data_IF_427456101997
#
_entry.id   IF_427456101997
#
_cell.length_a   1.000
_cell.length_b   1.000
_cell.length_c   1.000
_cell.angle_alpha   90.00
_cell.angle_beta   90.00
_cell.angle_gamma   90.00
#
_symmetry.space_group_name_H-M   'P 1'
#
loop_
_entity.id
_entity.type
_entity.pdbx_description
1 polymer ?
#
# COMPACT_ATOMS: atom_id res chain seq x y z
N UNK A 1 -5.25 25.86 -29.45
CA UNK A 1 -5.29 26.64 -28.05
C UNK A 1 -4.10 25.89 -27.24
N UNK A 2 -3.62 26.89 -26.47
CA UNK A 2 -2.01 25.95 -25.76
C UNK A 2 -2.34 25.35 -24.86
N UNK A 3 -3.28 24.20 -24.61
CA UNK A 3 -3.04 22.98 -23.65
C UNK A 3 -2.24 21.80 -24.27
N UNK A 4 -1.56 21.05 -23.38
CA UNK A 4 -0.41 19.65 -24.04
C UNK A 4 -1.82 18.71 -24.33
N UNK A 5 -1.63 17.55 -25.17
CA UNK A 5 -2.30 16.55 -24.93
C UNK A 5 -2.47 15.82 -23.74
N UNK A 6 -0.68 15.86 -23.50
CA UNK A 6 -0.79 15.02 -22.00
C UNK A 6 -1.14 15.27 -20.63
N UNK A 7 -1.64 16.77 -20.31
CA UNK A 7 -2.27 17.18 -19.79
C UNK A 7 -3.93 17.50 -19.98
N UNK A 8 -4.33 16.76 -20.65
CA UNK A 8 -6.14 15.98 -21.13
C UNK A 8 -6.07 14.66 -20.37
N UNK A 9 -4.58 14.05 -21.18
CA UNK A 9 -4.15 12.48 -20.81
C UNK A 9 -4.32 12.09 -19.46
N UNK A 10 -3.54 12.93 -18.39
CA UNK A 10 -3.46 13.25 -17.16
C UNK A 10 -4.65 13.33 -16.50
N UNK A 11 -5.69 14.69 -16.45
CA UNK A 11 -6.68 14.79 -16.43
C UNK A 11 -7.88 13.81 -16.13
N UNK A 12 -8.08 13.46 -17.34
CA UNK A 12 -8.78 12.45 -17.82
C UNK A 12 -8.49 10.66 -17.25
N UNK A 13 -7.57 10.41 -17.12
CA UNK A 13 -7.14 9.37 -16.47
C UNK A 13 -7.03 9.36 -15.00
N UNK A 14 -6.73 10.67 -14.53
CA UNK A 14 -6.59 10.76 -13.10
C UNK A 14 -8.39 10.91 -12.56
N UNK A 15 -8.42 11.29 -13.43
CA UNK A 15 -10.66 11.59 -12.97
C UNK A 15 -11.20 9.98 -13.16
N UNK A 16 -10.79 9.31 -14.24
CA UNK A 16 -11.61 8.24 -13.90
C UNK A 16 -10.47 7.30 -12.95
N UNK A 17 -9.40 7.67 -12.51
CA UNK A 17 -8.78 6.38 -11.09
C UNK A 17 -10.03 7.13 -10.03
N UNK A 18 -10.24 7.99 -9.50
CA UNK A 18 -11.19 8.73 -8.87
C UNK A 18 -12.69 8.01 -8.83
N UNK A 19 -13.16 7.89 -10.14
CA UNK A 19 -14.43 7.32 -9.76
C UNK A 19 -14.43 5.83 -9.80
N UNK A 20 -13.69 5.04 -10.12
CA UNK A 20 -13.26 3.57 -10.79
C UNK A 20 -13.20 3.10 -9.25
N UNK A 21 -13.24 4.16 -7.95
CA UNK A 21 -13.65 3.83 -6.76
C UNK A 21 -14.87 3.56 -6.21
N UNK A 22 -15.82 3.33 -6.91
CA UNK A 22 -17.12 3.19 -6.98
C UNK A 22 -17.29 1.84 -7.85
N UNK A 23 -18.02 0.90 -7.57
CA UNK A 23 -17.75 -0.61 -8.27
C UNK A 23 -19.04 -0.23 -9.34
N UNK A 24 -20.02 0.19 -9.68
CA UNK A 24 -20.56 0.28 -11.03
C UNK A 24 -19.99 1.32 -11.99
N UNK A 25 -18.63 1.97 -11.60
CA UNK A 25 -18.13 2.87 -12.67
C UNK A 25 -16.63 2.04 -13.16
N UNK A 26 -16.13 0.92 -12.05
CA UNK A 26 -15.41 0.09 -12.90
C UNK A 26 -15.61 -1.00 -13.56
N UNK A 27 -16.96 -1.19 -13.64
CA UNK A 27 -17.96 -2.54 -14.69
C UNK A 27 -17.92 -1.58 -15.87
N UNK A 28 -18.18 -0.16 -15.90
CA UNK A 28 -18.19 0.62 -17.31
C UNK A 28 -17.26 0.67 -18.08
N UNK A 29 -15.86 1.38 -17.07
CA UNK A 29 -14.82 1.60 -17.54
C UNK A 29 -14.07 0.31 -17.76
N UNK A 30 -13.85 -0.70 -17.55
CA UNK A 30 -13.52 -1.89 -17.62
C UNK A 30 -14.54 -1.94 -19.21
N UNK A 31 -15.91 -2.50 -19.21
CA UNK A 31 -16.43 -2.20 -20.35
C UNK A 31 -16.21 -2.03 -21.55
N UNK A 32 -15.73 -0.17 -21.71
CA UNK A 32 -15.16 0.18 -22.92
C UNK A 32 -14.32 -0.08 -22.91
N UNK A 33 -13.60 -1.20 -22.76
CA UNK A 33 -11.81 -1.77 -22.98
C UNK A 33 -11.24 -0.52 -23.10
N UNK A 34 -11.12 -0.31 -21.91
CA UNK A 34 -10.15 0.76 -21.56
C UNK A 34 -8.52 0.17 -21.33
N UNK A 35 -8.82 -1.17 -20.84
CA UNK A 35 -7.54 -1.52 -19.82
C UNK A 35 -6.19 -1.75 -20.80
N UNK A 36 -6.26 -1.93 -22.36
CA UNK A 36 -5.03 -1.90 -22.92
C UNK A 36 -4.28 -0.43 -22.99
N UNK A 37 -5.42 0.80 -23.20
CA UNK A 37 -4.77 1.92 -23.04
C UNK A 37 -4.86 2.28 -21.75
N UNK A 38 -4.39 2.16 -20.43
CA UNK A 38 -3.85 2.10 -19.42
C UNK A 38 -2.78 1.55 -19.58
N UNK A 39 -2.64 0.27 -19.76
CA UNK A 39 -1.26 -0.50 -19.62
C UNK A 39 -0.17 0.42 -20.57
N UNK A 40 -0.77 0.72 -21.63
CA UNK A 40 -0.07 1.44 -22.68
C UNK A 40 0.55 2.96 -22.06
N UNK A 41 -0.12 3.46 -21.38
CA UNK A 41 0.19 4.39 -20.56
C UNK A 41 1.19 4.80 -19.49
N UNK A 42 1.57 3.38 -18.77
CA UNK A 42 2.63 2.96 -18.04
C UNK A 42 4.22 3.13 -18.88
N UNK A 43 3.81 3.21 -20.01
CA UNK A 43 5.34 3.46 -20.66
C UNK A 43 5.20 5.14 -20.67
N UNK A 44 4.40 5.75 -20.44
CA UNK A 44 4.68 7.08 -20.79
C UNK A 44 6.22 7.71 -19.97
N UNK A 45 6.29 8.43 -20.79
CA UNK A 45 7.64 9.77 -20.55
C UNK A 45 7.42 10.31 -18.90
N UNK A 46 6.27 10.58 -19.16
CA UNK A 46 5.33 11.61 -18.09
C UNK A 46 5.31 10.73 -16.80
N UNK A 47 6.01 10.79 -15.27
CA UNK A 47 5.81 10.52 -14.17
C UNK A 47 4.08 10.23 -14.47
N UNK A 48 3.34 11.47 -13.83
CA UNK A 48 1.83 12.28 -13.52
C UNK A 48 1.14 10.89 -13.93
N UNK A 49 1.43 10.76 -15.57
CA UNK A 49 0.71 9.84 -16.26
C UNK A 49 0.59 8.32 -15.47
N UNK A 50 1.97 8.13 -15.71
CA UNK A 50 2.29 6.41 -15.03
C UNK A 50 1.56 6.41 -13.86
N UNK A 51 1.67 7.55 -13.11
CA UNK A 51 0.75 7.67 -11.32
C UNK A 51 -0.50 7.30 -12.00
N UNK A 52 -1.38 7.93 -12.57
CA UNK A 52 -2.87 7.67 -12.88
C UNK A 52 -3.28 6.93 -13.75
N UNK A 53 -2.05 6.13 -14.41
CA UNK A 53 -2.43 4.97 -15.06
C UNK A 53 -2.10 3.86 -14.32
N UNK A 54 -1.43 3.89 -13.57
CA UNK A 54 -1.10 2.65 -12.63
C UNK A 54 -2.44 2.64 -11.28
N UNK A 55 -2.81 3.92 -10.97
CA UNK A 55 -4.01 4.31 -9.85
C UNK A 55 -5.21 3.73 -10.56
N UNK A 56 -5.57 3.77 -11.96
CA UNK A 56 -6.84 3.18 -12.53
C UNK A 56 -6.58 1.61 -12.22
N UNK A 57 -5.50 1.66 -13.15
CA UNK A 57 -5.08 0.07 -12.81
C UNK A 57 -5.62 -0.38 -11.74
N UNK A 58 -4.90 -0.11 -10.71
CA UNK A 58 -4.91 -1.05 -9.15
C UNK A 58 -6.76 -0.34 -8.76
N UNK A 59 -7.20 0.58 -8.87
CA UNK A 59 -8.91 0.46 -8.59
C UNK A 59 -9.55 -0.78 -9.10
N UNK A 60 -9.27 -0.68 -10.52
CA UNK A 60 -9.97 -1.80 -11.56
C UNK A 60 -9.60 -3.48 -11.22
N UNK A 61 -8.12 -3.53 -10.95
CA UNK A 61 -7.35 -4.88 -10.33
C UNK A 61 -8.51 -5.37 -9.10
N UNK A 62 -9.05 -4.85 -8.39
CA UNK A 62 -9.91 -4.97 -7.34
C UNK A 62 -10.99 -6.06 -7.68
N UNK A 63 -11.13 -5.85 -8.54
CA UNK A 63 -12.26 -6.80 -9.31
C UNK A 63 -11.57 -8.31 -9.96
N UNK A 64 -11.57 -9.58 -10.10
CA UNK A 64 -10.71 -10.46 -10.66
C UNK A 64 -10.77 -10.60 -12.21
N UNK A 65 -11.44 -10.15 -12.91
CA UNK A 65 -12.11 -10.26 -14.39
C UNK A 65 -11.25 -9.30 -14.85
N UNK A 66 -11.02 -8.30 -14.08
CA UNK A 66 -10.54 -7.19 -14.57
C UNK A 66 -8.50 -7.04 -14.27
N UNK A 67 -8.47 -7.76 -13.45
CA UNK A 67 -7.40 -8.47 -13.11
C UNK A 67 -6.46 -9.39 -13.58
N UNK A 68 -7.33 -10.44 -14.06
CA UNK A 68 -7.02 -11.63 -15.28
C UNK A 68 -6.83 -10.47 -16.37
N UNK A 69 -7.43 -9.59 -17.03
CA UNK A 69 -7.48 -8.99 -18.54
C UNK A 69 -6.46 -7.99 -18.36
N UNK A 70 -5.89 -7.53 -17.11
CA UNK A 70 -4.60 -6.30 -17.03
C UNK A 70 -3.42 -7.45 -17.09
N UNK A 71 -3.86 -8.78 -16.67
CA UNK A 71 -2.56 -9.57 -16.54
C UNK A 71 -2.00 -9.95 -18.62
N UNK A 72 -3.45 -10.43 -18.90
CA UNK A 72 -3.47 -10.75 -20.63
C UNK A 72 -3.20 -9.97 -21.58
N UNK A 73 -3.28 -8.42 -21.33
CA UNK A 73 -2.67 -7.55 -21.77
C UNK A 73 -1.17 -7.36 -21.69
N UNK A 74 -0.51 -8.29 -20.53
CA UNK A 74 1.18 -7.91 -20.57
C UNK A 74 1.69 -7.15 -19.74
N UNK A 75 0.51 -6.69 -18.57
CA UNK A 75 0.85 -5.13 -17.56
C UNK A 75 2.03 -6.05 -16.85
N UNK A 76 2.49 -6.84 -16.55
CA UNK A 76 3.34 -7.15 -15.58
C UNK A 76 4.80 -6.55 -15.99
N UNK A 77 5.25 -6.59 -17.16
CA UNK A 77 6.62 -5.93 -17.22
C UNK A 77 6.77 -4.55 -16.95
N UNK A 78 5.96 -4.04 -17.47
CA UNK A 78 6.12 -2.42 -17.08
C UNK A 78 5.58 -2.22 -15.48
N UNK A 79 4.52 -3.23 -14.91
CA UNK A 79 4.29 -2.57 -13.61
C UNK A 79 5.41 -2.93 -12.50
N UNK A 80 6.41 -4.32 -13.56
CA UNK A 80 7.42 -4.66 -12.28
C UNK A 80 8.93 -3.86 -12.81
N UNK A 81 8.77 -2.41 -13.81
CA UNK A 81 9.70 -2.05 -13.94
C UNK A 81 9.37 -0.19 -13.12
N UNK A 82 7.96 -0.01 -12.98
CA UNK A 82 7.51 0.60 -12.05
C UNK A 82 8.12 0.67 -10.48
N UNK A 83 8.16 -0.50 -10.43
CA UNK A 83 8.87 -0.72 -8.71
C UNK A 83 9.91 0.14 -8.26
N UNK A 84 10.41 0.30 -9.45
CA UNK A 84 11.96 0.80 -9.18
C UNK A 84 11.49 2.17 -9.25
N UNK A 85 10.32 3.27 -9.53
CA UNK A 85 10.09 4.56 -9.92
C UNK A 85 11.12 5.09 -8.92
N UNK A 86 11.20 6.65 -8.98
CA UNK A 86 11.24 7.30 -7.68
C UNK A 86 10.33 7.95 -7.13
N UNK A 87 8.54 7.80 -7.82
CA UNK A 87 7.64 8.22 -7.09
C UNK A 87 7.35 7.49 -6.10
N UNK A 88 7.31 7.35 -5.05
CA UNK A 88 6.69 6.53 -4.14
C UNK A 88 4.92 6.03 -4.78
N UNK A 89 4.45 7.01 -5.02
CA UNK A 89 2.84 6.84 -5.05
C UNK A 89 2.88 5.73 -6.74
N UNK A 90 3.62 6.13 -8.08
CA UNK A 90 3.55 4.87 -8.41
C UNK A 90 4.40 3.72 -8.37
N UNK A 91 4.94 3.46 -7.45
CA UNK A 91 5.88 2.40 -6.92
C UNK A 91 4.74 1.36 -6.61
N UNK A 92 3.93 2.35 -5.49
CA UNK A 92 2.62 1.86 -4.06
C UNK A 92 1.90 0.86 -5.33
N UNK A 93 1.21 2.12 -6.58
CA UNK A 93 0.15 1.50 -7.10
C UNK A 93 0.59 0.18 -7.64
N UNK A 94 1.89 0.49 -8.99
CA UNK A 94 2.39 -0.67 -9.45
C UNK A 94 2.38 -2.24 -8.49
N UNK A 95 3.17 -2.10 -7.28
CA UNK A 95 3.00 -2.81 -6.16
C UNK A 95 1.48 -3.74 -6.09
N UNK A 96 0.66 -2.89 -5.36
CA UNK A 96 -0.97 -3.30 -5.48
C UNK A 96 -1.67 -4.46 -6.24
N UNK A 97 -1.20 -3.81 -7.67
CA UNK A 97 -1.80 -4.08 -8.65
C UNK A 97 -0.71 -5.46 -9.66
N UNK A 98 0.48 -6.13 -9.32
CA UNK A 98 1.19 -6.68 -8.91
C UNK A 98 0.48 -7.65 -8.05
N UNK A 99 0.09 -7.40 -7.39
CA UNK A 99 0.08 -8.47 -5.78
C UNK A 99 -1.38 -8.50 -6.26
N UNK A 100 -2.21 -7.74 -6.54
CA UNK A 100 -3.55 -8.22 -7.39
C UNK A 100 -3.79 -9.43 -7.89
N UNK A 101 -3.02 -9.17 -9.07
CA UNK A 101 -2.91 -9.97 -10.45
C UNK A 101 -2.32 -11.35 -9.77
N UNK A 102 -1.62 -11.31 -8.70
CA UNK A 102 -1.12 -12.74 -7.76
C UNK A 102 -1.82 -13.43 -7.25
N UNK A 103 -3.30 -13.04 -6.93
CA UNK A 103 -3.62 -13.53 -5.30
C UNK A 103 -4.42 -15.26 -6.12
N UNK A 104 -4.47 -15.92 -6.78
CA UNK A 104 -4.66 -16.95 -7.64
C UNK A 104 -4.09 -17.52 -8.12
N UNK A 105 -2.37 -17.43 -8.08
CA UNK A 105 -1.24 -18.15 -8.00
C UNK A 105 -0.81 -18.81 -6.84
N UNK A 106 0.33 -19.87 -7.27
CA UNK A 106 0.35 -20.60 -6.10
C UNK A 106 1.22 -19.92 -5.20
N UNK A 107 1.10 -20.97 -3.97
CA UNK A 107 1.81 -19.64 -2.57
C UNK A 107 3.57 -19.82 -2.63
N UNK A 108 4.10 -20.13 -3.36
CA UNK A 108 5.69 -20.22 -3.62
C UNK A 108 5.64 -18.69 -4.38
N UNK A 109 5.02 -18.64 -5.59
CA UNK A 109 4.85 -17.78 -6.78
C UNK A 109 4.50 -16.13 -5.66
N UNK A 110 3.79 -16.46 -4.78
CA UNK A 110 3.21 -14.98 -3.78
C UNK A 110 4.28 -14.52 -2.99
N UNK A 111 5.01 -15.63 -2.42
CA UNK A 111 6.22 -15.49 -1.51
C UNK A 111 7.48 -14.74 -2.18
N UNK A 112 7.52 -15.28 -3.64
CA UNK A 112 8.88 -14.54 -3.96
C UNK A 112 8.12 -13.32 -4.60
N UNK A 113 7.25 -12.88 -5.40
CA UNK A 113 6.59 -11.84 -5.02
C UNK A 113 6.65 -10.73 -4.22
N UNK A 114 5.95 -11.11 -3.21
CA UNK A 114 6.14 -10.38 -1.44
C UNK A 114 8.04 -10.07 -1.50
N UNK A 115 8.68 -10.78 -1.60
CA UNK A 115 10.04 -10.45 -1.65
C UNK A 115 10.22 -9.27 -2.01
N UNK A 116 10.12 -9.65 -3.41
CA UNK A 116 10.54 -8.35 -4.29
C UNK A 116 10.14 -7.37 -4.03
N UNK A 117 8.71 -7.34 -4.26
CA UNK A 117 7.77 -5.85 -3.38
C UNK A 117 8.88 -5.52 -2.13
N UNK A 118 9.13 -6.22 -1.29
CA UNK A 118 9.56 -5.12 0.10
C UNK A 118 10.53 -5.20 -0.49
N UNK A 119 11.71 -5.77 -1.05
CA UNK A 119 12.92 -5.43 -1.34
C UNK A 119 13.10 -4.24 -2.22
N UNK A 120 11.91 -3.58 -2.99
CA UNK A 120 11.53 -2.38 -4.31
C UNK A 120 10.84 -1.47 -3.60
N UNK A 121 10.08 -1.70 -2.63
CA UNK A 121 9.45 -0.34 -1.77
C UNK A 121 10.16 -0.13 -0.43
N UNK A 122 11.10 -0.76 -0.19
CA UNK A 122 11.79 -0.60 1.52
C UNK A 122 13.23 0.01 1.02
N UNK A 123 13.67 0.39 -0.02
CA UNK A 123 15.10 0.81 -0.51
C UNK A 123 15.55 1.21 0.63
N UNK A 124 16.18 0.23 1.87
CA UNK A 124 17.31 1.54 2.82
C UNK A 124 18.45 1.63 1.68
N UNK A 125 18.10 2.93 1.74
CA UNK A 125 18.98 4.26 1.19
C UNK A 125 20.02 4.02 3.14
N UNK A 126 21.36 4.13 2.36
CA UNK A 126 22.63 4.05 3.69
C UNK A 126 22.63 5.37 3.60
N UNK A 127 21.96 5.80 4.57
CA UNK A 127 22.31 7.51 5.04
C UNK A 127 23.44 7.85 4.69
N UNK A 128 23.59 8.73 3.09
CA UNK A 128 24.81 9.58 2.58
C UNK A 128 24.75 10.35 3.81
N UNK A 129 25.89 9.70 5.40
CA UNK A 129 26.27 10.69 5.71
C UNK A 129 27.67 11.36 5.06
N UNK A 130 27.07 12.53 3.95
CA UNK A 130 28.50 13.19 3.55
C UNK A 130 29.19 13.97 4.16
N UNK A 131 30.23 13.30 4.39
CA UNK A 131 31.51 13.44 5.00
C UNK A 131 31.85 14.89 4.00
N UNK A 132 31.12 15.97 4.74
CA UNK A 132 31.89 17.14 4.41
C UNK A 132 31.67 17.83 5.58
N UNK A 133 32.44 17.95 6.70
CA UNK A 133 32.44 19.09 7.70
C UNK A 133 33.64 18.92 8.34
N UNK A 134 34.89 19.56 7.28
CA UNK A 134 35.88 19.84 7.83
C UNK A 134 35.59 21.72 8.84
N UNK A 135 35.41 21.21 9.93
CA UNK A 135 36.12 22.49 10.86
C UNK A 135 37.24 22.03 11.60
N UNK A 136 38.17 22.37 10.93
CA UNK A 136 39.50 22.37 11.53
C UNK A 136 39.53 23.28 13.07
N UNK A 137 39.67 22.42 14.40
CA UNK A 137 39.81 23.10 15.32
C UNK A 137 41.50 22.81 15.87
N UNK A 138 42.46 23.31 15.20
CA UNK A 138 43.81 23.31 16.13
C UNK A 138 43.74 24.11 17.40
N UNK A 139 44.09 22.92 18.60
CA UNK A 139 44.78 23.37 19.57
C UNK A 139 45.62 22.27 20.13
N UNK A 140 46.78 22.56 19.96
CA UNK A 140 47.49 21.30 20.38
C UNK A 140 47.79 21.98 21.76
N UNK A 141 49.29 21.16 22.11
CA UNK A 141 49.85 20.84 23.38
C UNK A 141 49.54 19.81 24.90
N UNK A 142 49.96 18.78 24.72
CA UNK A 142 50.94 18.18 25.79
C UNK A 142 50.69 17.47 27.22
N UNK A 143 51.05 16.71 27.17
CA UNK A 143 51.29 15.80 28.80
C UNK A 143 50.97 17.43 29.60
N UNK A 144 50.21 16.37 30.80
CA UNK A 144 50.68 15.02 32.04
C UNK A 144 49.78 14.58 33.04
N UNK A 145 49.52 13.34 33.77
CA UNK A 145 48.42 13.07 34.07
C UNK A 145 48.33 12.96 35.86
N UNK A 146 47.25 12.92 36.31
CA UNK A 146 47.00 12.89 37.90
C UNK A 146 46.80 14.18 38.84
N UNK A 147 45.88 14.86 39.11
CA UNK A 147 45.27 15.46 40.29
C UNK A 147 44.03 15.27 40.71
N UNK A 148 43.88 13.91 41.94
CA UNK A 148 42.77 13.59 42.34
C UNK A 148 43.01 14.52 43.66
N UNK A 149 41.78 15.56 43.75
CA UNK A 149 41.56 15.92 45.27
C UNK A 149 39.90 16.15 45.46
N UNK A 150 39.41 15.46 46.64
CA UNK A 150 38.12 15.22 47.19
C UNK A 150 38.06 16.98 47.76
N UNK A 151 36.85 17.51 47.60
CA UNK A 151 35.96 17.65 48.54
C UNK A 151 34.86 18.73 48.18
N UNK A 152 33.43 17.87 49.03
CA UNK A 152 32.17 19.00 49.18
C UNK A 152 31.35 19.58 48.40
N UNK A 153 30.05 18.70 48.50
CA UNK A 153 28.79 19.77 48.63
C UNK A 153 27.84 19.45 47.53
N UNK A 154 26.93 19.06 47.34
CA UNK A 154 25.62 19.38 46.80
C UNK A 154 24.94 18.88 46.15
N UNK A 155 24.30 17.62 46.44
CA UNK A 155 23.71 16.40 45.44
C UNK A 155 21.96 17.38 45.69
N UNK A 156 21.70 17.47 44.26
CA UNK A 156 20.42 17.55 44.46
C UNK A 156 20.08 16.72 42.73
N UNK A 157 19.23 15.22 43.02
CA UNK A 157 18.67 14.36 42.15
C UNK A 157 17.31 14.64 41.83
N UNK A 158 17.21 14.30 40.42
CA UNK A 158 15.97 13.70 40.00
C UNK A 158 16.07 11.94 39.23
N UNK A 159 15.25 11.33 39.66
CA UNK A 159 15.26 10.07 40.05
C UNK A 159 14.42 9.56 38.17
N UNK A 160 15.43 8.32 37.88
CA UNK A 160 14.93 7.58 36.81
C UNK A 160 14.50 6.11 37.99
N UNK A 161 13.63 5.64 37.91
CA UNK A 161 13.50 4.26 38.20
C UNK A 161 11.93 3.82 37.00
N UNK A 162 11.74 3.03 36.43
CA UNK A 162 11.82 1.57 36.94
C UNK A 162 12.62 0.79 35.67
N UNK A 163 12.87 -0.01 36.68
CA UNK A 163 13.48 -1.89 36.10
C UNK A 163 13.27 -2.56 37.40
N UNK A 164 12.23 -4.16 36.45
CA UNK A 164 12.77 -5.49 36.85
C UNK A 164 11.76 -5.60 37.97
N UNK A 165 10.80 -6.58 37.58
CA UNK A 165 10.44 -8.02 38.17
C UNK A 165 10.03 -8.54 39.24
N UNK A 166 9.06 -9.42 39.16
CA UNK A 166 8.71 -10.82 39.77
C UNK A 166 7.88 -10.95 41.29
N UNK A 167 6.75 -11.66 41.75
CA UNK A 167 6.50 -12.51 42.08
C UNK A 167 4.81 -13.06 42.60
N UNK A 168 4.01 -13.89 41.96
CA UNK A 168 2.86 -14.95 42.47
C UNK A 168 2.04 -14.43 43.19
N UNK A 169 0.54 -14.41 42.84
CA UNK A 169 -0.42 -15.63 42.75
C UNK A 169 -1.62 -15.34 44.23
N UNK A 170 -2.57 -15.61 43.97
CA UNK A 170 -3.42 -16.41 43.02
C UNK A 170 -4.83 -15.50 43.52
N UNK A 171 -6.33 -15.76 42.74
CA UNK A 171 -7.35 -16.25 43.27
C UNK A 171 -8.41 -15.69 42.64
N UNK A 172 -9.43 -16.31 42.03
CA UNK A 172 -11.45 -16.13 41.94
C UNK A 172 -11.90 -15.15 42.00
N UNK A 173 -12.81 -15.03 41.52
CA UNK A 173 -14.37 -15.76 41.03
C UNK A 173 -14.88 -14.57 41.07
N UNK A 174 -16.00 -15.31 39.36
CA UNK A 174 -17.19 -14.39 39.34
C UNK A 174 -17.55 -13.18 38.49
N UNK A 175 -17.95 -13.65 36.95
CA UNK A 175 -19.46 -13.48 36.40
C UNK A 175 -19.69 -11.80 36.41
N UNK A 176 -20.24 -11.24 35.56
CA UNK A 176 -21.24 -12.22 34.61
C UNK A 176 -20.91 -11.26 33.34
N UNK A 177 -20.90 -12.07 32.09
CA UNK A 177 -20.76 -11.75 30.96
C UNK A 177 -22.62 -11.75 30.46
N UNK A 178 -23.59 -10.44 30.37
CA UNK A 178 -24.62 -10.32 30.11
C UNK A 178 -24.93 -10.87 28.58
N UNK A 179 -25.44 -12.11 27.66
CA UNK A 179 -25.61 -12.26 26.59
C UNK A 179 -26.78 -11.32 26.04
N UNK A 180 -26.93 -10.29 25.72
CA UNK A 180 -28.11 -9.54 25.04
C UNK A 180 -28.41 -10.72 23.89
N UNK A 181 -29.32 -10.96 23.85
CA UNK A 181 -29.83 -11.20 22.50
C UNK A 181 -30.36 -10.75 21.25
N UNK A 182 -29.77 -11.40 19.75
CA UNK A 182 -29.85 -11.03 18.68
C UNK A 182 -31.37 -11.27 18.21
N UNK A 183 -32.32 -10.20 17.63
CA UNK A 183 -33.25 -10.93 17.32
C UNK A 183 -33.24 -11.87 15.52
N UNK A 184 -34.71 -12.57 15.71
CA UNK A 184 -34.27 -13.95 14.75
C UNK A 184 -34.79 -12.99 13.51
N UNK A 185 -33.99 -13.38 12.49
CA UNK A 185 -33.99 -12.97 10.93
C UNK A 185 -34.71 -14.48 10.33
N UNK A 186 -36.23 -14.60 10.69
CA UNK A 186 -37.15 -15.86 10.22
C UNK A 186 -37.07 -15.51 8.76
N UNK A 187 -36.90 -16.95 7.96
CA UNK A 187 -37.24 -17.15 6.92
C UNK A 187 -38.10 -16.45 5.96
N UNK A 188 -37.82 -15.67 5.09
CA UNK A 188 -39.32 -15.38 4.25
C UNK A 188 -38.75 -15.64 2.54
N UNK A 189 -38.82 -16.85 2.51
CA UNK A 189 -38.99 -17.09 0.97
C UNK A 189 -40.08 -16.94 0.25
N UNK A 190 -40.20 -15.87 -0.53
CA UNK A 190 -41.13 -15.69 -1.82
C UNK A 190 -40.71 -16.34 -2.69
N UNK A 191 -42.03 -17.16 -3.10
CA UNK A 191 -41.77 -17.60 -4.73
C UNK A 191 -41.79 -16.52 -5.79
N UNK A 192 -40.76 -16.69 -6.18
CA UNK A 192 -41.11 -15.55 -7.90
C UNK A 192 -42.30 -16.16 -8.56
N UNK A 193 -42.79 -15.24 -9.44
CA UNK A 193 -44.34 -15.63 -10.61
C UNK A 193 -43.32 -16.29 -11.51
N UNK A 194 -44.39 -17.41 -11.88
CA UNK A 194 -43.91 -18.41 -13.17
C UNK A 194 -44.43 -17.02 -13.88
N UNK A 195 -43.34 -16.85 -15.16
CA UNK A 195 -43.93 -16.03 -16.41
C UNK A 195 -43.81 -17.49 -17.35
N UNK A 196 -45.07 -17.77 -17.54
CA UNK A 196 -45.44 -18.58 -18.42
C UNK A 196 -45.25 -18.74 -19.98
N UNK A 197 -45.30 -19.88 -20.54
CA UNK A 197 -45.06 -19.90 -21.88
C UNK A 197 -45.68 -19.44 -22.60
N UNK A 198 -45.37 -18.52 -23.57
CA UNK A 198 -46.07 -17.57 -24.55
C UNK A 198 -45.77 -18.26 -25.66
N UNK A 199 -46.85 -19.18 -26.21
CA UNK A 199 -46.57 -19.71 -27.73
C UNK A 199 -46.63 -19.20 -28.84
N UNK A 200 -46.49 -19.68 -29.82
CA UNK A 200 -46.27 -18.86 -31.19
C UNK A 200 -47.68 -18.05 -31.59
N UNK A 201 -47.10 -17.30 -32.36
CA UNK A 201 -47.89 -16.43 -33.81
C UNK A 201 -46.86 -15.70 -34.86
N UNK A 202 -46.92 -16.96 -35.86
CA UNK A 202 -46.71 -17.11 -37.67
C UNK A 202 -47.04 -15.34 -37.98
#
# INVERSE_FOLDING_TARGET
EGVRMEEIVEGCTGALHILARDVHNRIVIRGLNTIPLFVQLLYSPVENIQRVAAGVLCELAQDKEAAEAIEAEGATAPLTELLHSRNEGVATYAAAVLFRMSEDKPQDYKKRLSVELTSSLFRTEPMAWNETGDLGLDMGAQGDPLAYRQDDGGYRAYPAAYGQDSLLDPMMEGADYHADTLPDLGHHTDPLPDLGHTQDLM
#
